data_IF_991509727533
#
_entry.id   IF_991509727533
#
_cell.length_a   1.000
_cell.length_b   1.000
_cell.length_c   1.000
_cell.angle_alpha   90.00
_cell.angle_beta   90.00
_cell.angle_gamma   90.00
#
_symmetry.space_group_name_H-M   'P 1'
#
loop_
_entity.id
_entity.type
_entity.pdbx_description
1 polymer ?
#
# COMPACT_ATOMS: atom_id res chain seq x y z
N UNK A 1 3.02 6.48 51.06
CA UNK A 1 1.94 5.60 49.27
C UNK A 1 1.72 4.65 49.87
N UNK A 2 -0.04 4.19 49.84
CA UNK A 2 -0.88 3.62 49.78
C UNK A 2 -0.49 2.04 48.62
N UNK A 3 -0.67 0.73 49.09
CA UNK A 3 -0.32 -0.18 48.00
C UNK A 3 -0.80 -0.01 47.16
N UNK A 4 -2.08 0.29 47.10
CA UNK A 4 -2.97 0.88 45.80
C UNK A 4 -2.52 1.56 44.78
N UNK A 5 -2.06 2.73 44.90
CA UNK A 5 -1.39 3.77 44.41
C UNK A 5 0.19 3.46 43.47
N UNK A 6 0.55 2.39 44.11
CA UNK A 6 2.09 2.05 43.62
C UNK A 6 1.58 0.74 42.11
N UNK A 7 0.33 -0.09 42.73
CA UNK A 7 -0.30 -0.70 41.56
C UNK A 7 -0.36 -0.23 40.57
N UNK A 8 -1.77 0.84 40.96
CA UNK A 8 -1.88 1.87 39.41
C UNK A 8 -0.93 2.41 38.73
N UNK A 9 0.05 2.90 39.51
CA UNK A 9 1.16 3.61 38.32
C UNK A 9 2.24 2.45 37.82
N UNK A 10 2.10 1.52 38.40
CA UNK A 10 3.00 0.09 37.42
C UNK A 10 1.97 -0.17 36.25
N UNK A 11 0.51 -0.08 36.36
CA UNK A 11 -0.13 -0.56 35.17
C UNK A 11 -0.15 0.35 34.36
N UNK A 12 -0.30 1.53 34.77
CA UNK A 12 -0.46 2.71 33.83
C UNK A 12 0.92 2.64 33.08
N UNK A 13 2.32 2.37 33.42
CA UNK A 13 3.57 2.27 33.00
C UNK A 13 3.84 0.94 32.09
N UNK A 14 3.36 0.16 32.70
CA UNK A 14 3.02 -1.41 31.56
C UNK A 14 1.97 -0.99 30.42
N UNK A 15 1.33 -0.05 30.61
CA UNK A 15 0.42 -0.28 29.77
C UNK A 15 0.89 0.85 28.65
N UNK A 16 1.72 2.05 28.90
CA UNK A 16 2.68 3.03 27.62
C UNK A 16 3.63 2.38 27.45
N UNK A 17 4.31 1.69 28.23
CA UNK A 17 5.02 0.56 27.72
C UNK A 17 4.54 -0.28 26.34
N UNK A 18 3.71 -1.14 26.61
CA UNK A 18 2.93 -1.67 25.48
C UNK A 18 2.45 -0.77 24.10
N UNK A 19 2.33 0.63 24.82
CA UNK A 19 1.37 1.09 23.55
C UNK A 19 2.15 1.76 22.87
N UNK A 20 3.36 2.01 23.36
CA UNK A 20 4.83 2.58 22.23
C UNK A 20 5.13 1.54 21.66
N UNK A 21 5.60 0.14 22.38
CA UNK A 21 6.09 -1.44 21.55
C UNK A 21 4.82 -1.52 20.57
N UNK A 22 3.82 -1.93 20.61
CA UNK A 22 2.87 -2.03 19.78
C UNK A 22 2.97 -0.76 18.44
N UNK A 23 2.87 0.27 18.44
CA UNK A 23 2.86 1.54 17.82
C UNK A 23 4.50 1.62 16.73
N UNK A 24 5.49 1.14 17.40
CA UNK A 24 6.76 1.32 17.09
C UNK A 24 6.98 -0.18 15.96
N UNK A 25 6.37 -1.35 16.44
CA UNK A 25 6.04 -2.42 15.95
C UNK A 25 5.35 -2.33 14.44
N UNK A 26 4.16 -1.77 14.50
CA UNK A 26 2.77 -1.74 13.72
C UNK A 26 3.90 -0.47 12.40
N UNK A 27 4.45 0.83 12.78
CA UNK A 27 5.42 1.78 12.06
C UNK A 27 6.21 0.66 11.56
N UNK A 28 6.86 -0.19 12.25
CA UNK A 28 8.11 -1.17 11.41
C UNK A 28 7.63 -2.28 10.45
N UNK A 29 6.53 -2.88 10.36
CA UNK A 29 5.95 -3.32 9.93
C UNK A 29 5.19 -2.64 8.45
N UNK A 30 4.62 -1.42 8.72
CA UNK A 30 4.30 -0.98 7.38
C UNK A 30 5.22 -0.39 6.63
N UNK A 31 6.27 -0.29 7.02
CA UNK A 31 7.52 0.26 6.65
C UNK A 31 8.10 -1.22 5.21
N UNK A 32 8.14 -1.78 6.28
CA UNK A 32 8.43 -3.35 5.62
C UNK A 32 7.42 -3.95 4.10
N UNK A 33 5.91 -3.61 4.14
CA UNK A 33 4.92 -3.59 3.60
C UNK A 33 5.20 -2.76 2.50
N UNK A 34 5.46 -1.65 3.20
CA UNK A 34 5.57 -0.54 1.91
C UNK A 34 6.68 -0.76 0.98
N UNK A 35 8.06 -1.55 1.21
CA UNK A 35 8.69 -1.90 0.49
C UNK A 35 8.65 -2.73 -0.68
N UNK A 36 7.75 -4.09 0.03
CA UNK A 36 7.25 -4.68 -0.93
C UNK A 36 6.01 -4.64 -1.93
N UNK A 37 5.35 -2.90 -1.31
CA UNK A 37 4.29 -2.66 -2.00
C UNK A 37 4.84 -1.82 -3.69
N UNK A 38 6.27 -1.67 -3.36
CA UNK A 38 7.20 -0.80 -4.31
C UNK A 38 8.18 -1.76 -4.85
N UNK A 39 8.10 -3.34 -4.54
CA UNK A 39 8.31 -4.62 -5.49
C UNK A 39 6.96 -4.70 -6.28
N UNK A 40 7.13 -4.00 -7.49
CA UNK A 40 6.49 -4.23 -8.39
C UNK A 40 5.67 -5.83 -8.48
N UNK A 41 4.50 -6.20 -8.55
CA UNK A 41 4.19 -7.68 -9.23
C UNK A 41 5.54 -8.13 -10.37
N UNK A 42 5.86 -9.70 -10.03
CA UNK A 42 7.01 -9.94 -11.38
C UNK A 42 6.88 -9.26 -12.58
N UNK A 43 7.42 -8.59 -13.55
CA UNK A 43 7.15 -8.13 -14.76
C UNK A 43 6.34 -8.29 -15.50
N UNK A 44 6.22 -9.76 -15.48
CA UNK A 44 5.51 -10.81 -16.34
C UNK A 44 3.85 -10.49 -15.87
N UNK A 45 3.54 -10.05 -14.76
CA UNK A 45 2.13 -10.21 -14.28
C UNK A 45 1.11 -9.20 -15.29
N UNK A 46 2.34 -7.82 -14.96
CA UNK A 46 1.32 -6.59 -15.32
C UNK A 46 1.52 -6.77 -16.95
N UNK A 47 2.51 -6.96 -17.90
CA UNK A 47 2.32 -7.14 -19.25
C UNK A 47 1.21 -8.27 -19.68
N UNK A 48 0.96 -9.39 -18.68
CA UNK A 48 -0.04 -10.34 -19.27
C UNK A 48 -1.30 -9.83 -18.90
N UNK A 49 -1.43 -9.01 -17.78
CA UNK A 49 -2.69 -8.02 -17.64
C UNK A 49 -3.16 -7.16 -19.21
N UNK A 50 -2.21 -6.19 -19.31
CA UNK A 50 -2.32 -5.60 -20.40
C UNK A 50 -2.49 -6.34 -21.76
N UNK A 51 -1.87 -7.20 -21.65
CA UNK A 51 -1.85 -7.94 -23.43
C UNK A 51 -3.34 -8.66 -23.53
N UNK A 52 -4.33 -8.93 -22.57
CA UNK A 52 -4.69 -9.59 -21.99
C UNK A 52 -6.42 -8.20 -22.66
N UNK A 53 -6.14 -7.65 -21.53
CA UNK A 53 -6.84 -6.38 -21.72
C UNK A 53 -7.12 -5.87 -23.16
N UNK A 54 -6.06 -5.42 -23.93
CA UNK A 54 -6.08 -5.55 -25.32
C UNK A 54 -6.41 -6.26 -26.32
N UNK A 55 -6.44 -7.27 -26.23
CA UNK A 55 -6.71 -8.68 -26.75
C UNK A 55 -7.96 -8.64 -26.65
N UNK A 56 -8.61 -8.59 -25.55
CA UNK A 56 -10.14 -8.75 -25.29
C UNK A 56 -10.74 -7.19 -26.01
N UNK A 57 -10.26 -5.88 -25.92
CA UNK A 57 -10.90 -4.76 -26.76
C UNK A 57 -10.17 -4.83 -28.14
N UNK A 58 -9.79 -5.28 -28.67
CA UNK A 58 -9.22 -5.14 -30.40
C UNK A 58 -9.28 -6.42 -30.76
N UNK A 59 -9.46 -7.64 -30.74
CA UNK A 59 -9.39 -8.95 -30.80
C UNK A 59 -7.64 -9.10 -31.79
N UNK A 60 -6.60 -9.60 -31.20
CA UNK A 60 -5.40 -9.76 -31.16
C UNK A 60 -5.43 -10.90 -32.13
N UNK A 61 -4.91 -10.48 -33.70
CA UNK A 61 -4.31 -11.89 -34.31
C UNK A 61 -2.98 -12.71 -33.62
N UNK A 62 -2.77 -13.67 -33.26
CA UNK A 62 -1.68 -14.48 -33.00
C UNK A 62 -0.64 -13.47 -33.70
N UNK A 63 -0.28 -13.02 -34.01
CA UNK A 63 0.90 -12.48 -34.78
C UNK A 63 1.24 -10.93 -34.36
N UNK A 64 -0.06 -10.09 -34.29
CA UNK A 64 -0.54 -9.15 -33.41
C UNK A 64 -0.40 -9.26 -32.00
N UNK A 65 -0.58 -10.71 -31.46
CA UNK A 65 -0.31 -10.74 -29.97
C UNK A 65 1.48 -10.67 -29.42
N UNK A 66 2.07 -11.42 -30.39
CA UNK A 66 3.53 -11.84 -30.50
C UNK A 66 3.94 -10.76 -30.53
N UNK A 67 4.20 -9.40 -31.55
CA UNK A 67 4.31 -8.49 -31.46
C UNK A 67 4.47 -7.40 -30.60
N UNK A 68 2.76 -6.95 -30.01
CA UNK A 68 2.70 -6.39 -28.48
C UNK A 68 3.53 -7.10 -27.65
N UNK A 69 3.57 -8.28 -27.62
CA UNK A 69 4.04 -8.86 -25.95
C UNK A 69 5.75 -8.55 -26.07
N UNK A 70 6.15 -8.54 -27.11
CA UNK A 70 7.66 -7.77 -27.95
C UNK A 70 7.99 -6.69 -27.01
N UNK A 71 7.07 -5.74 -27.48
CA UNK A 71 6.46 -4.07 -27.12
C UNK A 71 6.48 -4.00 -25.60
N UNK A 72 5.53 -4.89 -25.28
CA UNK A 72 5.92 -4.49 -23.51
C UNK A 72 6.88 -5.51 -22.73
N UNK A 73 7.53 -6.45 -23.46
CA UNK A 73 8.70 -6.72 -22.95
C UNK A 73 10.14 -5.41 -22.99
N UNK A 74 10.20 -5.62 -24.45
CA UNK A 74 11.16 -4.46 -24.40
C UNK A 74 11.09 -2.85 -23.22
N UNK A 75 9.57 -2.64 -22.98
CA UNK A 75 9.79 -1.50 -21.83
C UNK A 75 9.65 -1.77 -20.85
N UNK A 76 9.44 -3.08 -20.30
CA UNK A 76 9.25 -3.51 -19.20
C UNK A 76 10.41 -2.76 -18.02
N UNK A 77 11.78 -2.71 -18.66
CA UNK A 77 13.20 -2.55 -17.66
C UNK A 77 12.90 -0.94 -17.24
N UNK A 78 12.54 0.00 -18.12
CA UNK A 78 12.26 1.27 -18.30
C UNK A 78 11.02 2.04 -17.27
N UNK A 79 10.12 1.08 -17.74
CA UNK A 79 9.11 1.40 -16.72
C UNK A 79 8.72 0.56 -15.33
N UNK A 80 9.17 -0.49 -14.86
CA UNK A 80 10.21 -0.58 -13.74
C UNK A 80 11.13 0.28 -12.65
N UNK A 81 12.01 0.58 -14.28
CA UNK A 81 12.83 2.03 -12.85
C UNK A 81 12.12 3.11 -12.69
N UNK A 82 11.24 3.57 -13.88
CA UNK A 82 10.15 5.01 -13.54
C UNK A 82 9.20 4.64 -12.27
N UNK A 83 8.56 3.44 -11.97
CA UNK A 83 8.32 3.15 -10.96
C UNK A 83 8.92 3.33 -9.55
N UNK A 84 10.07 2.84 -9.47
CA UNK A 84 11.20 2.76 -8.65
C UNK A 84 11.39 4.05 -8.40
N UNK A 85 11.56 4.72 -8.83
CA UNK A 85 12.16 6.55 -8.89
C UNK A 85 10.49 7.37 -8.37
N UNK A 86 9.34 7.03 -8.81
CA UNK A 86 8.49 8.07 -8.67
C UNK A 86 7.55 7.19 -7.63
N UNK A 87 7.26 5.84 -7.29
CA UNK A 87 6.39 5.33 -6.61
C UNK A 87 6.62 5.86 -5.44
N UNK A 88 7.42 5.64 -4.62
CA UNK A 88 8.00 6.29 -3.42
C UNK A 88 7.32 7.82 -3.24
N UNK A 89 7.75 8.59 -4.10
CA UNK A 89 7.25 10.05 -3.93
C UNK A 89 5.78 10.39 -4.29
N UNK A 90 5.33 9.44 -4.76
CA UNK A 90 3.54 9.59 -4.40
C UNK A 90 2.76 8.48 -3.81
N UNK A 91 3.81 8.00 -2.86
CA UNK A 91 3.09 7.48 -1.72
C UNK A 91 3.33 7.98 -0.70
N UNK A 92 4.67 8.79 -0.39
CA UNK A 92 4.33 10.00 0.98
C UNK A 92 3.42 11.09 0.41
N UNK A 93 3.11 11.36 -0.63
CA UNK A 93 2.24 12.71 -1.10
C UNK A 93 1.08 11.78 -0.88
N UNK A 94 0.49 10.70 -1.08
CA UNK A 94 -0.64 10.23 -0.51
C UNK A 94 -0.91 9.63 1.04
N UNK A 95 0.41 9.66 1.94
CA UNK A 95 0.30 9.72 3.16
C UNK A 95 0.08 10.72 3.46
N UNK A 96 0.69 12.27 3.48
CA UNK A 96 0.75 13.30 3.98
C UNK A 96 -0.78 13.86 3.49
N UNK A 97 -1.53 13.40 2.37
CA UNK A 97 -2.70 13.97 1.76
C UNK A 97 -3.89 13.21 3.04
N UNK A 98 -3.72 12.03 3.15
CA UNK A 98 -4.41 11.21 4.12
C UNK A 98 -4.12 11.44 5.56
N UNK A 99 -2.94 12.28 6.17
CA UNK A 99 -2.84 12.63 7.44
C UNK A 99 -3.54 14.34 7.48
N UNK A 100 -3.48 15.11 6.11
CA UNK A 100 -4.09 16.67 6.30
C UNK A 100 -5.87 16.30 6.27
N UNK A 101 -6.41 15.36 5.85
CA UNK A 101 -7.54 14.73 5.48
C UNK A 101 -7.74 14.44 6.70
N UNK A 102 -7.37 13.85 7.75
CA UNK A 102 -7.61 13.35 8.88
C UNK A 102 -7.78 14.46 10.00
N UNK A 103 -6.83 15.33 9.42
CA UNK A 103 -7.25 16.91 10.69
C UNK A 103 -8.49 17.42 10.67
N UNK A 104 -8.95 17.35 9.50
CA UNK A 104 -10.45 18.01 8.90
C UNK A 104 -11.73 17.01 9.29
N UNK A 105 -11.22 16.06 10.00
CA UNK A 105 -12.20 14.73 11.37
C UNK A 105 -12.52 15.38 11.81
N UNK A 106 -14.23 15.29 12.24
CA UNK A 106 -14.23 15.14 13.87
C UNK A 106 -14.10 13.82 14.67
N UNK A 107 -13.82 13.97 16.02
CA UNK A 107 -13.49 12.58 16.78
C UNK A 107 -14.42 11.80 16.38
N UNK A 108 -15.70 11.78 16.34
CA UNK A 108 -16.80 10.96 16.06
C UNK A 108 -16.97 10.24 15.13
N UNK A 109 -16.11 11.09 13.67
CA UNK A 109 -15.70 10.77 12.16
C UNK A 109 -14.87 9.98 11.83
N UNK A 110 -13.74 9.91 12.98
CA UNK A 110 -12.28 8.88 12.83
C UNK A 110 -12.70 7.20 12.50
N UNK A 111 -13.33 6.90 13.00
CA UNK A 111 -13.71 5.71 13.01
C UNK A 111 -14.06 4.97 11.58
N UNK A 112 -14.92 5.87 10.70
CA UNK A 112 -15.64 5.69 9.46
C UNK A 112 -14.77 5.77 8.49
N UNK A 113 -13.91 7.20 8.79
CA UNK A 113 -12.53 7.52 7.77
C UNK A 113 -11.48 6.24 7.68
N UNK A 114 -11.31 5.92 8.72
CA UNK A 114 -10.12 4.77 8.83
C UNK A 114 -10.39 3.52 8.06
N UNK A 115 -11.98 3.30 8.50
CA UNK A 115 -12.37 2.03 7.50
C UNK A 115 -12.83 2.61 6.02
N UNK A 116 -12.76 3.85 5.42
CA UNK A 116 -12.27 4.27 4.44
C UNK A 116 -11.40 3.90 3.91
N UNK A 117 -10.31 4.40 4.22
CA UNK A 117 -8.89 4.52 4.23
C UNK A 117 -8.75 3.34 3.89
N UNK A 118 -8.82 2.35 4.70
CA UNK A 118 -8.57 0.90 4.50
C UNK A 118 -9.10 -0.26 3.53
N UNK A 119 -10.18 0.54 2.78
CA UNK A 119 -11.01 -0.01 1.86
C UNK A 119 -10.15 0.48 0.16
N UNK A 120 -9.69 1.95 0.76
CA UNK A 120 -8.73 2.55 -0.89
C UNK A 120 -7.82 1.76 -0.50
N UNK A 121 -6.81 1.53 0.48
CA UNK A 121 -5.78 0.66 0.52
C UNK A 121 -5.84 -0.79 0.33
N UNK A 122 -6.96 -1.82 0.51
CA UNK A 122 -7.36 -2.65 0.30
C UNK A 122 -8.01 -2.22 -0.83
N UNK A 123 -8.54 -2.18 -1.82
CA UNK A 123 -8.31 -1.58 -3.72
C UNK A 123 -7.22 -2.02 -4.03
N UNK A 124 -6.37 -1.33 -3.78
CA UNK A 124 -4.65 -0.79 -4.40
C UNK A 124 -4.27 -2.11 -3.59
N UNK A 125 -4.09 -2.88 -2.99
CA UNK A 125 -3.44 -3.58 -2.90
C UNK A 125 -4.03 -5.15 -2.91
N UNK A 126 -5.74 -5.34 -3.65
CA UNK A 126 -6.02 -6.57 -4.44
C UNK A 126 -4.98 -6.81 -5.17
N UNK A 127 -4.54 -8.11 -5.17
CA UNK A 127 -4.28 -8.87 -6.46
C UNK A 127 -5.30 -8.69 -7.28
N UNK A 128 -4.96 -8.10 -8.87
CA UNK A 128 -6.17 -8.28 -10.03
C UNK A 128 -6.59 -9.93 -9.97
N UNK A 129 -7.60 -10.65 -9.69
CA UNK A 129 -8.28 -11.92 -9.59
C UNK A 129 -7.65 -12.09 -10.70
N UNK A 130 -7.55 -13.32 -11.16
CA UNK A 130 -6.74 -14.36 -12.24
C UNK A 130 -8.20 -14.24 -13.30
#
# INVERSE_FOLDING_TARGET
MSPRVTSALVLCGVFLLGGLTGAGLERARSARRQQEMFEAPPPNFRQRQILRGLDRAVDLDDGQRERVRAILERYAGEAQEARREVGPKLHDLRGRMEEDLRKEMRPEQLPQFDRFMDRVKARDERPKKR
#
